data_IF_985537596025
#
_entry.id   IF_985537596025
#
_cell.length_a   1.000
_cell.length_b   1.000
_cell.length_c   1.000
_cell.angle_alpha   90.00
_cell.angle_beta   90.00
_cell.angle_gamma   90.00
#
_symmetry.space_group_name_H-M   'P 1'
#
loop_
_entity.id
_entity.type
_entity.pdbx_description
1 polymer ?
#
# COMPACT_ATOMS: atom_id res chain seq x y z
N UNK A 1 -10.60 7.74 -0.50
CA UNK A 1 -8.99 8.45 0.11
C UNK A 1 -8.08 8.58 -1.68
N UNK A 2 -6.95 9.99 -1.26
CA UNK A 2 -6.11 9.66 -2.62
C UNK A 2 -4.95 9.42 -2.45
N UNK A 3 -4.92 8.18 -4.11
CA UNK A 3 -3.10 7.53 -3.86
C UNK A 3 -3.04 7.45 -5.44
N UNK A 4 -1.48 7.20 -5.45
CA UNK A 4 -1.08 7.28 -6.68
C UNK A 4 -0.22 5.78 -6.94
N UNK A 5 -0.42 5.39 -8.21
CA UNK A 5 0.20 4.85 -8.92
C UNK A 5 1.62 4.31 -9.55
N UNK A 6 2.91 4.19 -9.48
CA UNK A 6 3.99 4.10 -10.18
C UNK A 6 4.30 3.04 -11.44
N UNK A 7 4.54 2.92 -12.63
CA UNK A 7 4.96 1.95 -13.13
C UNK A 7 4.11 1.36 -13.14
N UNK A 8 2.92 0.94 -13.58
CA UNK A 8 1.94 0.40 -13.85
C UNK A 8 1.39 0.27 -15.79
N UNK A 9 1.59 -1.14 -16.00
CA UNK A 9 1.29 -1.46 -16.89
C UNK A 9 -0.35 -1.24 -17.82
N UNK A 10 -0.91 -0.85 -18.88
CA UNK A 10 -2.20 -1.10 -19.10
C UNK A 10 -3.02 -1.82 -18.72
N UNK A 11 -2.68 -3.43 -18.58
CA UNK A 11 -3.00 -3.95 -18.20
C UNK A 11 -3.95 -4.29 -16.82
N UNK A 12 -2.19 -3.87 -15.73
CA UNK A 12 -2.67 -4.15 -14.26
C UNK A 12 -3.52 -3.25 -14.21
N UNK A 13 -3.11 -1.53 -15.25
CA UNK A 13 -3.98 -0.67 -14.44
C UNK A 13 -5.52 -1.12 -14.78
N UNK A 14 -6.53 -1.58 -15.73
CA UNK A 14 -7.28 -2.10 -16.04
C UNK A 14 -8.31 -3.14 -14.82
N UNK A 15 -7.09 -4.02 -14.42
CA UNK A 15 -7.73 -4.73 -13.43
C UNK A 15 -7.82 -3.54 -11.78
N UNK A 16 -6.58 -2.41 -11.86
CA UNK A 16 -7.16 -1.86 -10.76
C UNK A 16 -8.40 -1.13 -10.97
N UNK A 17 -8.57 -0.48 -11.76
CA UNK A 17 -9.80 0.48 -12.02
C UNK A 17 -10.65 -0.21 -11.99
N UNK A 18 -11.01 -1.91 -12.28
CA UNK A 18 -12.28 -2.99 -12.33
C UNK A 18 -12.25 -3.36 -10.67
N UNK A 19 -11.11 -3.38 -9.89
CA UNK A 19 -11.53 -3.38 -8.22
C UNK A 19 -11.52 -2.22 -7.51
N UNK A 20 -11.26 -1.09 -7.50
CA UNK A 20 -11.58 0.47 -7.21
C UNK A 20 -12.81 0.58 -7.36
N UNK A 21 -13.92 0.55 -8.61
CA UNK A 21 -15.12 0.93 -8.59
C UNK A 21 -15.07 2.08 -8.41
N UNK A 22 -14.11 3.12 -8.44
CA UNK A 22 -14.36 4.41 -8.10
C UNK A 22 -14.52 5.51 -6.88
N UNK A 23 -14.29 4.31 -6.04
CA UNK A 23 -14.14 4.22 -4.39
C UNK A 23 -12.95 6.00 -4.15
N UNK A 24 -11.86 4.86 -4.77
CA UNK A 24 -10.60 5.81 -4.14
C UNK A 24 -10.26 6.65 -5.26
N UNK A 25 -9.57 7.88 -5.38
CA UNK A 25 -8.62 9.03 -6.06
C UNK A 25 -7.66 8.16 -6.50
N UNK A 26 -7.10 7.14 -7.62
CA UNK A 26 -5.97 6.69 -7.99
C UNK A 26 -5.89 7.37 -9.15
N UNK A 27 -4.44 8.30 -8.62
CA UNK A 27 -3.63 8.52 -10.05
C UNK A 27 -2.69 7.35 -10.59
N UNK A 28 -2.26 7.19 -12.16
CA UNK A 28 -1.53 6.42 -12.40
C UNK A 28 -0.73 6.95 -13.07
N UNK A 29 0.45 6.86 -12.85
CA UNK A 29 1.85 7.42 -13.28
C UNK A 29 2.54 5.82 -14.65
N UNK A 30 3.08 6.89 -15.65
CA UNK A 30 3.26 5.43 -16.36
C UNK A 30 4.96 5.24 -16.04
N UNK A 31 5.47 6.50 -15.01
CA UNK A 31 7.38 6.20 -14.87
C UNK A 31 7.17 5.69 -13.96
N UNK A 32 8.65 4.78 -13.96
CA UNK A 32 9.31 4.84 -12.90
C UNK A 32 9.10 5.55 -11.18
N UNK A 33 9.01 5.00 -9.91
CA UNK A 33 9.40 6.39 -9.03
C UNK A 33 10.46 6.32 -9.02
N UNK A 34 11.17 7.60 -8.77
CA UNK A 34 12.57 8.10 -8.59
C UNK A 34 12.19 9.55 -7.78
N UNK A 35 13.09 10.32 -7.42
CA UNK A 35 13.46 11.12 -6.75
C UNK A 35 13.22 12.40 -7.77
N UNK A 36 12.65 12.16 -9.03
CA UNK A 36 12.22 13.33 -9.60
C UNK A 36 10.99 13.23 -9.82
N UNK A 37 10.85 11.84 -10.33
CA UNK A 37 9.05 11.72 -10.29
C UNK A 37 8.39 11.62 -8.53
N UNK A 38 8.97 11.54 -7.43
CA UNK A 38 8.08 11.63 -6.18
C UNK A 38 7.11 12.63 -6.31
N UNK A 39 7.47 13.78 -6.64
CA UNK A 39 6.51 15.18 -6.94
C UNK A 39 5.07 15.12 -6.94
N UNK A 40 5.16 13.96 -8.13
CA UNK A 40 4.01 13.71 -8.25
C UNK A 40 2.67 13.04 -7.43
N UNK A 41 3.49 12.56 -6.04
CA UNK A 41 2.89 12.04 -4.79
C UNK A 41 2.30 13.26 -3.99
N UNK A 42 2.75 14.49 -4.00
CA UNK A 42 2.03 15.65 -3.35
C UNK A 42 1.18 15.57 -3.13
N UNK A 43 0.18 15.79 -1.80
CA UNK A 43 -1.54 15.80 -2.06
C UNK A 43 -1.86 15.00 -2.01
N UNK A 44 -1.02 13.33 -2.35
CA UNK A 44 -2.07 12.10 -1.91
C UNK A 44 -1.80 11.42 -0.94
N UNK A 45 -2.61 10.41 0.20
CA UNK A 45 -1.99 9.82 0.74
C UNK A 45 -1.55 8.38 1.57
N UNK A 46 -1.62 8.07 -0.31
CA UNK A 46 -1.23 6.44 -0.28
C UNK A 46 -0.28 6.66 -1.54
N UNK A 47 0.45 5.34 -1.15
CA UNK A 47 1.32 5.18 -2.71
C UNK A 47 1.19 3.54 -2.98
N UNK A 48 1.08 3.15 -4.33
CA UNK A 48 0.69 2.01 -4.62
C UNK A 48 1.87 1.68 -5.40
N UNK A 49 2.56 0.65 -5.05
CA UNK A 49 3.77 -0.02 -5.82
C UNK A 49 3.16 -1.62 -6.65
N UNK A 50 3.39 -1.43 -8.00
CA UNK A 50 2.91 -2.72 -8.58
C UNK A 50 4.32 -3.55 -8.70
N UNK A 51 5.64 -2.34 -8.84
CA UNK A 51 6.63 -3.47 -9.23
C UNK A 51 7.70 -3.51 -7.64
N UNK A 52 9.00 -4.09 -8.36
CA UNK A 52 10.10 -4.15 -6.96
C UNK A 52 11.16 -2.77 -7.54
N UNK A 53 10.47 -1.29 -7.81
CA UNK A 53 11.10 0.15 -7.06
C UNK A 53 11.78 -0.10 -6.38
N UNK A 54 13.13 0.45 -6.13
CA UNK A 54 13.53 0.47 -4.80
C UNK A 54 12.95 1.23 -4.01
N UNK A 55 12.44 0.98 -3.15
CA UNK A 55 11.62 1.86 -1.74
C UNK A 55 13.09 2.09 -0.86
N UNK A 56 14.27 3.00 -1.16
CA UNK A 56 14.97 2.89 0.08
C UNK A 56 14.76 4.19 0.91
N UNK A 57 15.83 4.68 1.37
CA UNK A 57 15.49 5.75 2.92
C UNK A 57 15.12 7.32 2.24
N UNK A 58 15.81 7.24 1.16
CA UNK A 58 15.44 8.68 0.38
C UNK A 58 14.37 8.63 0.21
N UNK A 59 14.11 7.67 -0.90
CA UNK A 59 12.28 8.18 -1.51
C UNK A 59 11.21 7.89 -0.08
N UNK A 60 11.63 7.63 0.96
CA UNK A 60 10.74 6.89 1.82
C UNK A 60 10.59 8.39 2.93
N UNK A 61 12.00 9.01 2.65
CA UNK A 61 11.86 10.27 3.15
C UNK A 61 11.05 11.30 1.97
N UNK A 62 11.51 11.63 1.34
CA UNK A 62 10.58 11.85 0.40
C UNK A 62 9.20 11.63 0.49
N UNK A 63 8.74 10.65 0.22
CA UNK A 63 7.16 10.65 0.40
C UNK A 63 6.55 11.04 1.44
N UNK A 64 7.59 10.73 2.52
CA UNK A 64 6.64 11.46 4.02
C UNK A 64 6.54 12.93 3.94
N UNK A 65 7.62 13.69 3.52
CA UNK A 65 7.44 14.71 3.16
C UNK A 65 6.86 15.79 2.34
N UNK A 66 6.03 14.71 1.00
CA UNK A 66 5.05 14.77 0.41
C UNK A 66 3.26 14.87 1.16
N UNK A 67 3.77 14.43 2.36
CA UNK A 67 2.35 13.84 2.96
C UNK A 67 1.52 12.66 2.73
N UNK A 68 2.66 11.73 2.41
CA UNK A 68 2.17 10.24 2.44
C UNK A 68 2.10 9.52 3.52
N UNK A 69 1.52 8.81 3.98
CA UNK A 69 0.70 7.96 5.04
C UNK A 69 0.81 6.77 5.04
N UNK A 70 0.32 6.32 4.03
CA UNK A 70 0.51 4.66 3.56
C UNK A 70 1.08 3.93 2.80
N UNK A 71 1.52 3.28 2.13
CA UNK A 71 2.19 2.36 1.01
C UNK A 71 1.38 1.01 1.05
N UNK A 72 1.11 0.87 0.15
CA UNK A 72 0.53 -0.61 -0.72
C UNK A 72 1.41 -1.42 -1.65
N UNK A 73 1.92 -2.14 -1.55
CA UNK A 73 1.91 -3.43 -2.66
C UNK A 73 1.23 -3.98 -3.33
N UNK A 74 1.34 -4.42 -4.54
CA UNK A 74 0.63 -5.64 -5.38
C UNK A 74 0.93 -7.00 -5.08
N UNK A 75 2.19 -7.13 -4.62
CA UNK A 75 3.02 -8.30 -4.01
C UNK A 75 3.20 -8.55 -2.83
N UNK A 76 2.85 -10.21 -2.80
CA UNK A 76 3.63 -10.72 -1.11
C UNK A 76 4.66 -10.50 -0.72
N UNK A 77 5.55 -10.46 -1.79
CA UNK A 77 6.94 -10.16 -1.34
C UNK A 77 7.19 -8.45 -1.58
N UNK A 78 8.02 -7.94 0.12
CA UNK A 78 8.60 -6.59 -0.09
C UNK A 78 9.40 -6.24 0.35
N UNK A 79 10.72 -7.06 -0.35
CA UNK A 79 11.96 -7.01 0.03
C UNK A 79 12.78 -5.65 -0.53
N UNK A 80 12.32 -5.27 -1.12
CA UNK A 80 12.76 -4.13 -2.39
C UNK A 80 11.70 -2.82 -1.44
N UNK A 81 10.80 -3.03 -0.41
CA UNK A 81 11.16 -1.82 0.60
C UNK A 81 12.08 -1.65 1.76
N UNK A 82 12.39 -0.87 2.36
CA UNK A 82 13.06 -0.45 3.60
C UNK A 82 11.91 -0.50 4.45
N UNK A 83 11.46 -0.97 5.42
CA UNK A 83 10.61 -1.44 6.70
C UNK A 83 11.18 -0.38 7.90
N UNK A 84 12.87 -0.21 7.62
CA UNK A 84 13.35 0.69 8.84
C UNK A 84 12.84 1.87 8.84
N UNK A 85 13.29 2.35 7.42
CA UNK A 85 13.02 4.00 7.04
C UNK A 85 11.75 4.51 7.35
N UNK A 86 10.89 3.22 6.88
CA UNK A 86 9.61 3.92 6.90
C UNK A 86 8.82 3.73 8.08
N UNK A 87 8.65 3.17 9.04
CA UNK A 87 8.73 2.49 10.70
C UNK A 87 9.65 4.54 11.21
N UNK A 88 10.61 4.58 10.79
CA UNK A 88 11.05 5.78 10.91
C UNK A 88 10.32 7.12 10.60
N UNK A 89 10.24 7.29 9.52
CA UNK A 89 9.37 8.04 9.02
C UNK A 89 7.83 7.44 9.14
N UNK A 90 7.16 7.10 9.97
CA UNK A 90 5.83 6.87 10.29
C UNK A 90 5.19 6.35 9.39
N UNK A 91 5.77 6.18 7.82
CA UNK A 91 4.51 5.14 7.33
C UNK A 91 4.23 3.95 7.49
N UNK A 92 2.92 3.74 6.60
CA UNK A 92 2.27 2.11 7.09
C UNK A 92 3.02 1.61 6.05
N UNK A 93 2.93 0.48 5.95
CA UNK A 93 3.12 -0.68 4.43
C UNK A 93 1.98 -1.72 4.42
N UNK A 94 1.69 -2.08 3.51
CA UNK A 94 0.79 -2.90 3.01
C UNK A 94 0.94 -4.06 2.39
N UNK A 95 0.92 -5.21 2.64
CA UNK A 95 1.23 -6.49 0.90
C UNK A 95 0.14 -7.46 0.83
N UNK A 96 0.51 -7.79 0.09
CA UNK A 96 -0.77 -9.23 -0.16
C UNK A 96 -0.21 -10.17 0.37
N UNK A 97 -1.08 -10.47 1.53
CA UNK A 97 -0.88 -11.79 2.51
C UNK A 97 -1.11 -13.29 1.65
N UNK A 98 -1.21 -13.52 0.62
CA UNK A 98 -1.22 -14.46 0.32
C UNK A 98 -0.32 -14.64 -0.92
N UNK A 99 0.49 -15.64 -1.24
CA UNK A 99 1.08 -16.03 -2.05
C UNK A 99 0.81 -16.14 -4.32
N UNK A 100 -0.70 -17.10 -3.77
CA UNK A 100 -1.38 -17.89 -5.29
C UNK A 100 -2.35 -17.14 -5.43
N UNK A 101 -2.35 -16.03 -5.56
CA UNK A 101 -3.82 -15.13 -5.79
C UNK A 101 -3.51 -15.12 -7.35
N UNK A 102 -4.68 -14.83 -8.03
CA UNK A 102 -4.93 -14.18 -9.24
C UNK A 102 -4.67 -12.47 -9.36
N UNK A 103 -4.27 -12.25 -10.46
CA UNK A 103 -3.95 -10.58 -10.46
C UNK A 103 -5.16 -9.81 -10.27
N UNK A 104 -6.20 -9.81 -10.53
CA UNK A 104 -7.00 -9.19 -9.88
C UNK A 104 -7.46 -9.43 -8.41
N UNK A 105 -7.39 -10.60 -7.84
CA UNK A 105 -7.74 -10.72 -6.25
C UNK A 105 -6.69 -10.08 -6.06
N UNK A 106 -5.33 -9.61 -5.92
CA UNK A 106 -4.51 -8.86 -5.80
C UNK A 106 -4.84 -7.70 -5.72
N UNK A 107 -5.64 -7.15 -6.75
CA UNK A 107 -5.96 -5.38 -6.70
C UNK A 107 -7.15 -5.21 -5.76
N UNK A 108 -7.82 -6.36 -5.52
CA UNK A 108 -9.21 -6.10 -4.72
C UNK A 108 -8.43 -6.40 -3.13
N UNK A 109 -7.22 -6.76 -3.40
CA UNK A 109 -6.37 -7.05 -1.71
C UNK A 109 -5.95 -5.36 -1.36
N UNK A 110 -5.51 -4.73 -2.62
CA UNK A 110 -4.66 -3.27 -2.45
C UNK A 110 -5.98 -2.50 -2.57
N UNK A 111 -7.27 -2.44 -3.06
CA UNK A 111 -8.19 -1.51 -2.64
C UNK A 111 -8.90 -1.54 -1.30
N UNK A 112 -8.76 -3.09 -0.65
CA UNK A 112 -9.32 -3.49 0.94
C UNK A 112 -8.08 -2.49 1.58
N UNK A 113 -6.92 -2.58 1.56
CA UNK A 113 -6.09 -2.00 2.69
C UNK A 113 -6.34 -0.41 2.30
N UNK A 114 -6.71 0.19 1.29
CA UNK A 114 -6.99 1.12 1.17
C UNK A 114 -8.12 1.89 1.42
N UNK A 115 -8.98 1.27 1.71
CA UNK A 115 -10.92 1.20 2.49
C UNK A 115 -10.26 1.16 3.84
N UNK A 116 -9.95 0.76 4.13
CA UNK A 116 -9.45 -0.08 5.55
C UNK A 116 -8.71 1.02 6.30
N UNK A 117 -7.56 1.84 5.64
CA UNK A 117 -7.23 3.10 6.12
C UNK A 117 -7.82 4.19 5.86
N UNK A 118 -8.71 4.23 4.78
CA UNK A 118 -9.99 5.92 4.62
C UNK A 118 -10.69 5.51 5.47
N UNK A 119 -11.06 4.40 6.41
CA UNK A 119 -11.81 4.06 7.59
C UNK A 119 -11.48 4.33 8.90
N UNK A 120 -10.07 4.46 8.65
CA UNK A 120 -9.10 4.53 10.14
C UNK A 120 -8.62 3.73 10.66
N UNK A 121 -8.85 2.17 10.01
CA UNK A 121 -8.86 0.67 10.34
C UNK A 121 -7.61 0.18 10.02
N UNK A 122 -6.97 -0.95 10.92
CA UNK A 122 -5.64 -1.64 10.23
C UNK A 122 -5.82 -2.63 9.40
N UNK A 123 -4.73 -2.70 8.59
CA UNK A 123 -4.88 -3.66 7.48
C UNK A 123 -4.60 -5.28 7.64
N UNK A 124 -4.64 -5.22 9.15
CA UNK A 124 -4.61 -7.02 9.83
C UNK A 124 -2.95 -7.94 8.92
N UNK A 125 -3.66 -8.84 8.45
CA UNK A 125 -2.49 -10.18 8.08
C UNK A 125 -1.89 -9.27 7.15
N UNK A 126 -2.34 -8.20 6.18
CA UNK A 126 -1.65 -7.15 5.14
C UNK A 126 -0.46 -6.91 5.52
N UNK A 127 -0.42 -5.82 6.68
CA UNK A 127 0.18 -5.60 7.35
C UNK A 127 1.79 -5.47 7.75
N UNK A 128 2.62 -4.71 6.73
CA UNK A 128 4.03 -5.38 6.45
C UNK A 128 4.73 -4.57 8.24
N UNK A 129 4.16 -3.93 9.35
CA UNK A 129 4.49 -3.05 10.29
C UNK A 129 5.45 -4.56 11.24
N UNK A 130 6.68 -4.35 11.28
CA UNK A 130 6.58 -5.10 12.34
C UNK A 130 6.78 -5.41 13.80
N UNK A 131 5.99 -6.34 14.34
CA UNK A 131 5.85 -6.38 15.29
C UNK A 131 4.51 -5.65 16.61
N UNK A 132 4.64 -4.13 16.59
CA UNK A 132 4.12 -3.48 17.38
C UNK A 132 2.69 -2.89 16.99
N UNK A 133 1.92 -2.88 15.90
CA UNK A 133 0.93 -2.39 15.54
C UNK A 133 -0.23 -2.78 17.19
N UNK A 134 -0.32 -2.25 18.02
CA UNK A 134 -1.47 -1.87 18.86
C UNK A 134 -2.80 -2.33 18.82
N UNK A 135 -3.10 -3.29 17.45
CA UNK A 135 -4.05 -3.80 17.44
C UNK A 135 -4.27 -5.05 18.12
N UNK A 136 -4.61 -5.13 19.59
CA UNK A 136 -4.87 -6.19 20.37
C UNK A 136 -6.44 -6.89 19.55
N UNK A 137 -6.11 -8.32 19.38
CA UNK A 137 -6.92 -9.01 18.56
C UNK A 137 -7.93 -9.18 19.76
N UNK A 138 -8.85 -8.65 19.77
CA UNK A 138 -10.07 -9.12 20.54
C UNK A 138 -10.80 -10.54 19.85
N UNK A 139 -9.86 -11.20 20.45
CA UNK A 139 -9.96 -13.03 20.24
C UNK A 139 -11.41 -12.77 21.43
N UNK A 140 -12.61 -12.75 20.50
CA UNK A 140 -13.76 -13.58 21.51
C UNK A 140 -13.52 -14.59 21.73
N UNK A 141 -12.96 -14.77 23.17
CA UNK A 141 -13.65 -16.42 23.21
C UNK A 141 -14.95 -16.79 23.82
N UNK A 142 -15.77 -17.24 22.65
CA UNK A 142 -17.44 -17.58 22.75
C UNK A 142 -17.05 -19.32 22.39
N UNK A 143 -16.37 -20.01 22.86
CA UNK A 143 -16.73 -21.23 22.79
C UNK A 143 -17.52 -22.28 24.19
N UNK A 144 -18.78 -22.12 24.05
CA UNK A 144 -19.79 -22.69 25.30
C UNK A 144 -20.92 -23.48 24.13
N UNK A 145 -21.48 -24.25 23.88
CA UNK A 145 -22.39 -25.27 24.66
C UNK A 145 -22.07 -26.86 23.59
#
# INVERSE_FOLDING_TARGET
>A
MKAIAYNINPKEKEWLILANYKKHEITIIANSLTLDTLNFAAGKEALIVFNQDPLNADIVAGLKALGIKYIATSSFDYSHIDLFAAKAAGLKIANIPFKDGGNLENMHQVIKNLDNWAAGKCVGDACCCQNSCAVKSIIDQNHEH
#
